data_IF_823983768316
#
_entry.id   IF_823983768316
#
_cell.length_a   1.000
_cell.length_b   1.000
_cell.length_c   1.000
_cell.angle_alpha   90.00
_cell.angle_beta   90.00
_cell.angle_gamma   90.00
#
_symmetry.space_group_name_H-M   'P 1'
#
loop_
_entity.id
_entity.type
_entity.pdbx_description
1 polymer ?
#
# COMPACT_ATOMS: atom_id res chain seq x y z
N UNK A 1 -1.90 21.59 0.90
CA UNK A 1 -2.70 20.56 1.62
C UNK A 1 -2.18 19.15 2.05
N UNK A 2 -1.71 18.70 2.87
CA UNK A 2 -0.84 17.69 3.28
C UNK A 2 -1.94 16.37 3.33
N UNK A 3 -1.44 15.39 2.41
CA UNK A 3 -2.30 14.04 2.25
C UNK A 3 -1.44 12.64 3.04
N UNK A 4 -2.76 12.16 4.21
CA UNK A 4 -2.25 11.45 5.05
C UNK A 4 -2.84 10.17 4.66
N UNK A 5 -1.75 8.90 4.94
CA UNK A 5 -2.71 7.84 4.33
C UNK A 5 -2.47 7.08 5.69
N UNK A 6 -3.54 6.20 5.93
CA UNK A 6 -3.40 5.85 6.84
C UNK A 6 -2.78 4.23 6.84
N UNK A 7 -2.06 4.37 7.30
CA UNK A 7 -0.75 3.21 7.63
C UNK A 7 -1.72 1.32 8.32
N UNK A 8 -2.01 0.71 7.16
CA UNK A 8 -3.09 -0.72 7.70
C UNK A 8 -4.04 -0.08 8.14
N UNK A 9 -4.56 0.65 7.61
CA UNK A 9 -6.20 1.75 7.84
C UNK A 9 -5.85 2.39 9.42
N UNK A 10 -6.83 3.05 9.67
CA UNK A 10 -7.11 3.48 10.88
C UNK A 10 -7.17 2.57 11.98
N UNK A 11 -5.87 2.07 12.77
CA UNK A 11 -6.09 0.94 14.02
C UNK A 11 -5.76 1.52 15.26
N UNK A 12 -6.57 1.24 16.49
CA UNK A 12 -6.23 1.98 17.77
C UNK A 12 -5.88 0.65 18.50
N UNK A 13 -6.37 0.73 19.93
CA UNK A 13 -5.86 -0.34 20.60
C UNK A 13 -7.47 -1.22 20.59
N UNK A 14 -8.26 -0.80 20.32
CA UNK A 14 -9.23 -1.71 19.81
C UNK A 14 -9.73 -2.18 18.57
N UNK A 15 -9.12 -1.53 17.35
CA UNK A 15 -8.87 -1.60 16.40
C UNK A 15 -7.51 -2.35 15.63
N UNK A 16 -7.87 -3.58 15.33
CA UNK A 16 -6.91 -4.03 14.47
C UNK A 16 -6.48 -3.36 13.33
N UNK A 17 -5.20 -3.20 13.47
CA UNK A 17 -4.66 -3.26 11.64
C UNK A 17 -4.59 -4.36 10.90
N UNK A 18 -5.16 -4.18 9.53
CA UNK A 18 -5.58 -4.79 7.91
C UNK A 18 -6.77 -5.23 8.52
N UNK A 19 -7.76 -4.49 8.77
CA UNK A 19 -8.56 -4.88 9.06
C UNK A 19 -9.96 -4.25 8.75
N UNK A 20 -11.04 -4.78 7.95
CA UNK A 20 -11.98 -4.37 7.35
C UNK A 20 -12.56 -2.87 8.14
N UNK A 21 -12.53 -3.26 9.52
CA UNK A 21 -13.01 -2.07 10.67
C UNK A 21 -12.21 -1.16 10.21
N UNK A 22 -10.62 -1.06 10.22
CA UNK A 22 -9.35 -0.15 10.11
C UNK A 22 -9.70 0.45 9.00
N UNK A 23 -10.24 -0.38 7.64
CA UNK A 23 -10.46 0.87 7.02
C UNK A 23 -11.26 1.93 6.61
N UNK A 24 -13.05 0.63 7.30
CA UNK A 24 -13.84 1.65 7.17
C UNK A 24 -13.46 3.01 8.01
N UNK A 25 -12.91 3.34 9.20
CA UNK A 25 -12.72 4.41 9.82
C UNK A 25 -12.00 5.33 9.31
N UNK A 26 -10.59 4.46 8.20
CA UNK A 26 -9.63 5.36 7.54
C UNK A 26 -10.60 6.17 6.54
N UNK A 27 -11.48 5.41 6.16
CA UNK A 27 -12.99 6.11 4.82
C UNK A 27 -13.55 7.16 5.35
N UNK A 28 -14.17 6.98 6.63
CA UNK A 28 -14.73 8.05 7.39
C UNK A 28 -14.03 8.86 8.09
N UNK A 29 -12.73 8.97 8.23
CA UNK A 29 -11.71 9.79 8.98
C UNK A 29 -12.38 11.13 7.62
N UNK A 30 -11.93 12.53 8.52
CA UNK A 30 -11.79 13.63 7.50
C UNK A 30 -10.40 14.00 7.35
N UNK A 31 -9.29 13.56 7.77
CA UNK A 31 -7.73 13.57 8.22
C UNK A 31 -7.06 12.79 7.12
N UNK A 32 -7.32 11.49 6.92
CA UNK A 32 -7.18 10.17 6.25
C UNK A 32 -7.49 10.78 4.70
N UNK A 33 -6.55 10.24 3.71
CA UNK A 33 -7.19 10.57 2.00
C UNK A 33 -7.08 9.70 1.72
N UNK A 34 -6.94 8.55 2.22
CA UNK A 34 -6.49 6.79 1.85
C UNK A 34 -6.23 6.13 3.37
N UNK A 35 -6.07 5.04 2.75
CA UNK A 35 -5.65 3.75 3.81
C UNK A 35 -4.57 2.80 3.22
N UNK A 36 -3.32 2.07 3.85
CA UNK A 36 -2.41 1.38 2.86
C UNK A 36 -3.11 -0.05 4.11
N UNK A 37 -2.58 -0.95 2.87
CA UNK A 37 -2.77 -2.88 3.18
C UNK A 37 -1.86 -3.30 2.50
N UNK A 38 -1.58 -4.31 3.56
CA UNK A 38 -0.47 -5.80 3.22
C UNK A 38 -1.02 -6.63 2.24
N UNK A 39 -0.81 -6.82 1.18
CA UNK A 39 -1.69 -8.15 -0.03
C UNK A 39 -0.30 -9.02 0.24
N UNK A 40 -1.06 -10.84 0.59
CA UNK A 40 -0.55 -11.93 0.33
C UNK A 40 -1.35 -13.14 0.00
N UNK A 41 -0.19 -14.39 -0.11
CA UNK A 41 -1.19 -15.39 -0.81
C UNK A 41 -1.43 -16.27 -0.30
N UNK A 42 -2.39 -16.94 0.16
CA UNK A 42 -2.31 -18.28 0.85
C UNK A 42 -2.26 -19.69 -0.05
N UNK A 43 -2.39 -20.59 0.34
CA UNK A 43 -1.56 -22.23 -0.13
C UNK A 43 -2.73 -22.09 -1.68
N UNK A 44 -4.09 -21.32 -1.43
CA UNK A 44 -5.30 -21.61 -2.10
C UNK A 44 -5.32 -20.49 -2.94
N UNK A 45 -4.20 -20.16 -3.08
CA UNK A 45 -4.40 -18.51 -3.99
C UNK A 45 -5.11 -17.34 -4.01
N UNK A 46 -5.84 -17.58 -2.37
CA UNK A 46 -6.70 -16.67 -2.20
C UNK A 46 -5.56 -15.41 -1.65
N UNK A 47 -6.38 -13.91 -2.19
CA UNK A 47 -5.24 -12.98 -1.94
C UNK A 47 -6.10 -12.25 -0.48
N UNK A 48 -5.00 -12.48 0.75
CA UNK A 48 -5.04 -12.22 2.29
C UNK A 48 -4.68 -10.58 2.27
N UNK A 49 -5.46 -10.12 3.32
CA UNK A 49 -4.77 -8.83 3.76
C UNK A 49 -4.33 -9.14 5.21
N UNK A 50 -2.45 -9.35 5.29
CA UNK A 50 -1.81 -9.42 6.37
C UNK A 50 -0.41 -8.76 6.08
N UNK A 51 -0.11 -8.29 7.51
CA UNK A 51 1.62 -7.81 7.41
C UNK A 51 2.25 -9.07 7.45
N UNK A 52 1.90 -9.71 8.51
CA UNK A 52 3.31 -11.11 8.54
C UNK A 52 3.37 -12.38 7.86
N UNK A 53 3.84 -12.58 7.60
CA UNK A 53 4.45 -14.15 6.77
C UNK A 53 3.83 -15.04 7.42
N UNK A 54 3.75 -14.77 9.12
CA UNK A 54 2.89 -15.81 9.92
C UNK A 54 1.78 -15.21 10.63
N UNK A 55 0.90 -15.96 10.51
CA UNK A 55 -0.50 -15.67 11.82
C UNK A 55 -0.44 -16.42 12.92
N UNK A 56 0.02 -16.39 14.25
CA UNK A 56 0.12 -17.47 14.81
C UNK A 56 1.01 -18.69 14.62
N UNK A 57 0.94 -19.99 14.78
CA UNK A 57 1.56 -21.00 14.03
C UNK A 57 1.81 -20.93 12.69
N UNK A 58 0.55 -20.07 11.91
CA UNK A 58 0.61 -20.87 10.07
C UNK A 58 1.07 -19.73 9.69
N UNK A 59 1.86 -20.13 8.73
CA UNK A 59 2.36 -19.45 7.24
C UNK A 59 1.31 -19.84 6.37
N UNK A 60 1.34 -17.96 5.93
CA UNK A 60 0.25 -17.67 5.74
C UNK A 60 0.22 -18.27 3.79
N UNK A 61 1.15 -18.29 3.37
CA UNK A 61 1.27 -19.07 1.97
C UNK A 61 0.89 -20.63 1.73
N UNK A 62 1.65 -21.40 3.05
CA UNK A 62 1.16 -23.01 3.15
C UNK A 62 -0.12 -23.35 3.57
N UNK A 63 -0.51 -22.15 4.34
CA UNK A 63 -2.18 -22.74 4.82
C UNK A 63 -3.22 -21.98 4.12
N UNK A 64 -4.12 -22.86 3.34
CA UNK A 64 -6.05 -22.73 3.19
C UNK A 64 -6.36 -21.49 3.84
N UNK A 65 -6.65 -20.46 2.77
CA UNK A 65 -7.77 -20.02 3.68
C UNK A 65 -9.08 -19.88 4.81
N UNK A 66 -9.68 -20.93 4.35
CA UNK A 66 -10.46 -21.55 4.97
C UNK A 66 -10.14 -21.31 6.52
N UNK A 67 -8.95 -22.27 6.68
CA UNK A 67 -8.10 -23.03 8.00
C UNK A 67 -7.87 -20.94 8.50
N UNK A 68 -7.51 -20.54 7.91
CA UNK A 68 -7.37 -19.04 8.52
C UNK A 68 -7.89 -18.31 9.06
N UNK A 69 -9.29 -18.22 8.11
CA UNK A 69 -10.54 -17.92 8.44
C UNK A 69 -11.59 -18.41 9.54
N UNK A 70 -11.05 -19.33 9.72
CA UNK A 70 -11.69 -20.07 10.92
C UNK A 70 -11.24 -19.56 12.11
N UNK A 71 -9.69 -19.19 12.37
CA UNK A 71 -9.19 -19.01 13.65
C UNK A 71 -8.78 -17.38 13.46
N UNK A 72 -8.86 -16.74 12.63
CA UNK A 72 -8.32 -15.19 12.52
C UNK A 72 -9.31 -14.65 11.72
N UNK A 73 -9.42 -13.20 12.17
CA UNK A 73 -10.39 -12.44 11.56
C UNK A 73 -9.64 -11.63 9.79
N UNK A 74 -8.87 -12.49 9.50
CA UNK A 74 -8.39 -11.59 8.10
C UNK A 74 -9.14 -11.90 6.59
N UNK A 75 -9.20 -10.20 6.70
CA UNK A 75 -9.99 -9.94 5.08
C UNK A 75 -9.02 -10.47 4.26
N UNK A 76 -9.70 -10.96 2.66
CA UNK A 76 -9.46 -10.86 1.57
C UNK A 76 -9.38 -9.08 1.08
N UNK A 77 -8.64 -9.34 0.12
CA UNK A 77 -8.26 -8.35 -0.79
C UNK A 77 -9.38 -7.87 -1.28
N UNK A 78 -10.14 -9.21 -2.21
CA UNK A 78 -11.61 -8.77 -2.46
C UNK A 78 -12.63 -7.90 -1.16
N UNK A 79 -12.83 -8.55 -0.19
CA UNK A 79 -13.52 -7.68 1.14
C UNK A 79 -13.09 -6.38 1.03
N UNK A 80 -11.64 -6.33 1.29
CA UNK A 80 -11.22 -4.54 0.97
C UNK A 80 -11.71 -4.07 -0.20
N UNK A 81 -11.61 -4.54 -1.31
CA UNK A 81 -11.89 -3.97 -2.36
C UNK A 81 -13.40 -3.29 -2.65
N UNK A 82 -14.13 -4.45 -1.84
CA UNK A 82 -15.61 -4.07 -2.01
C UNK A 82 -16.36 -2.56 -1.19
N UNK A 83 -15.15 -2.07 0.27
CA UNK A 83 -15.29 -0.76 0.68
C UNK A 83 -15.55 0.22 -0.69
N UNK A 84 -16.85 0.76 -0.91
CA UNK A 84 -16.81 1.67 -1.63
C UNK A 84 -16.22 3.19 -0.97
N UNK A 85 -15.43 3.82 -1.81
CA UNK A 85 -14.46 4.76 -1.44
C UNK A 85 -13.69 5.18 -2.63
N UNK A 86 -13.75 6.83 -2.69
CA UNK A 86 -13.11 8.01 -3.26
C UNK A 86 -11.75 8.10 -2.78
N UNK A 87 -11.46 7.51 -1.93
CA UNK A 87 -10.18 8.18 -1.48
C UNK A 87 -9.23 6.92 -2.09
N UNK A 88 -7.42 7.07 -1.61
CA UNK A 88 -6.67 6.19 -1.96
C UNK A 88 -6.77 5.19 -1.13
N UNK A 89 -6.91 3.95 -2.29
CA UNK A 89 -6.09 2.45 -1.50
C UNK A 89 -4.54 1.90 -1.74
N UNK A 90 -3.69 1.83 -0.99
CA UNK A 90 -2.57 1.91 -1.35
C UNK A 90 -2.23 0.45 -1.17
N UNK A 91 -2.13 -0.18 -1.96
CA UNK A 91 -1.72 -2.17 -1.96
C UNK A 91 -0.35 -2.29 -1.85
N UNK A 92 0.27 -2.54 -0.82
CA UNK A 92 1.32 -3.25 -0.45
C UNK A 92 1.74 -4.95 -1.44
N UNK A 93 2.34 -5.37 -2.12
CA UNK A 93 2.46 -6.52 -2.63
C UNK A 93 3.70 -7.28 -1.68
N UNK A 94 3.58 -8.25 -1.06
CA UNK A 94 4.20 -8.82 0.39
C UNK A 94 5.26 -10.47 -0.55
N UNK A 95 4.46 -10.08 -1.53
CA UNK A 95 5.01 -11.64 -2.21
C UNK A 95 6.37 -11.33 -3.50
N UNK A 96 7.23 -12.19 -3.22
CA UNK A 96 7.85 -11.70 -4.56
C UNK A 96 7.28 -12.88 -5.60
N UNK A 97 6.77 -13.95 -5.19
CA UNK A 97 6.31 -14.66 -6.71
C UNK A 97 4.95 -14.74 -6.63
N UNK A 98 4.34 -13.62 -6.23
CA UNK A 98 3.10 -13.57 -6.97
C UNK A 98 2.33 -14.13 -8.11
N UNK A 99 1.39 -14.57 -8.01
CA UNK A 99 0.33 -15.11 -9.40
C UNK A 99 -0.57 -13.85 -9.73
N UNK A 100 0.41 -13.15 -10.78
CA UNK A 100 -0.01 -11.55 -11.44
C UNK A 100 -1.28 -11.75 -12.05
N UNK A 101 -1.54 -12.93 -12.54
CA UNK A 101 -2.77 -13.36 -13.11
C UNK A 101 -3.79 -13.43 -12.52
N UNK A 102 -3.68 -14.04 -11.26
CA UNK A 102 -4.88 -14.20 -10.36
C UNK A 102 -5.01 -12.69 -9.92
N UNK A 103 -4.10 -11.65 -8.76
CA UNK A 103 -4.37 -10.55 -8.83
C UNK A 103 -4.60 -9.78 -9.59
N UNK A 104 -4.26 -9.72 -11.11
CA UNK A 104 -4.65 -8.96 -12.00
C UNK A 104 -6.28 -9.36 -12.05
N UNK A 105 -7.11 -10.38 -12.25
CA UNK A 105 -8.22 -10.44 -11.97
C UNK A 105 -8.89 -9.99 -10.94
N UNK A 106 -8.68 -10.17 -10.33
CA UNK A 106 -9.31 -9.71 -8.57
C UNK A 106 -9.42 -7.88 -8.75
N UNK A 107 -8.10 -7.12 -8.99
CA UNK A 107 -8.23 -5.70 -9.07
C UNK A 107 -9.04 -4.69 -10.55
N UNK A 108 -8.96 -5.68 -11.24
CA UNK A 108 -9.85 -5.48 -12.58
C UNK A 108 -10.87 -4.86 -12.66
N UNK A 109 -11.72 -5.95 -11.34
CA UNK A 109 -13.05 -5.70 -11.45
C UNK A 109 -13.22 -4.41 -10.67
N UNK A 110 -12.46 -3.21 -10.05
CA UNK A 110 -12.31 -2.28 -9.67
C UNK A 110 -11.30 -0.95 -9.94
N UNK A 111 -11.78 -0.86 -11.34
CA UNK A 111 -11.68 0.03 -11.97
C UNK A 111 -11.55 1.38 -11.94
N UNK A 112 -13.01 1.62 -11.17
CA UNK A 112 -13.61 2.93 -10.71
C UNK A 112 -12.63 3.78 -9.38
N UNK A 113 -11.97 2.36 -8.49
CA UNK A 113 -11.68 2.89 -7.18
C UNK A 113 -10.08 3.79 -7.33
N UNK A 114 -9.61 4.49 -6.58
CA UNK A 114 -8.31 5.21 -6.64
C UNK A 114 -7.13 4.24 -6.06
N UNK A 115 -6.84 2.98 -6.61
CA UNK A 115 -5.66 2.03 -6.37
C UNK A 115 -4.57 2.64 -6.77
N UNK A 116 -3.59 2.37 -5.85
CA UNK A 116 -2.15 2.49 -6.06
C UNK A 116 -1.47 1.30 -5.49
N UNK A 117 -0.28 0.38 -6.32
CA UNK A 117 -0.05 -0.69 -5.89
C UNK A 117 1.68 -0.26 -5.91
N UNK A 118 2.25 -0.65 -4.87
CA UNK A 118 3.29 -0.73 -4.40
C UNK A 118 4.04 -2.47 -4.18
N UNK A 119 5.51 -2.07 -3.92
CA UNK A 119 6.20 -3.20 -3.43
C UNK A 119 7.86 -3.08 -3.20
N UNK A 120 8.32 -3.75 -2.11
CA UNK A 120 9.82 -3.86 -1.95
C UNK A 120 10.35 -4.46 -3.35
N UNK A 121 9.64 -5.48 -3.99
CA UNK A 121 9.78 -6.20 -4.79
C UNK A 121 9.55 -5.47 -6.18
N UNK A 122 10.56 -4.99 -6.92
CA UNK A 122 10.93 -4.71 -7.86
C UNK A 122 10.66 -5.33 -9.17
N UNK A 123 10.76 -6.73 -8.86
CA UNK A 123 10.19 -7.52 -10.29
C UNK A 123 8.91 -7.27 -10.33
N UNK A 124 7.89 -7.49 -9.15
CA UNK A 124 7.08 -7.91 -8.89
C UNK A 124 6.33 -6.72 -9.88
N UNK A 125 6.53 -5.47 -9.70
CA UNK A 125 6.11 -4.53 -10.10
C UNK A 125 6.40 -4.19 -11.75
N UNK A 126 7.40 -5.14 -11.91
CA UNK A 126 7.84 -4.96 -13.30
C UNK A 126 6.94 -5.82 -14.26
N UNK A 127 6.73 -7.13 -13.70
CA UNK A 127 5.70 -8.13 -14.41
C UNK A 127 4.50 -7.69 -14.50
N UNK A 128 4.25 -6.73 -13.72
CA UNK A 128 2.70 -6.38 -13.72
C UNK A 128 2.20 -5.41 -14.43
N UNK A 129 3.65 -4.64 -14.32
CA UNK A 129 3.64 -3.45 -16.14
C UNK A 129 3.91 -3.94 -17.47
N UNK A 130 4.44 -5.62 -17.52
CA UNK A 130 4.55 -6.10 -18.48
C UNK A 130 2.90 -7.02 -18.66
N UNK A 131 2.38 -7.18 -17.85
CA UNK A 131 1.35 -8.25 -18.31
C UNK A 131 0.22 -6.70 -18.43
N UNK A 132 0.31 -5.66 -18.51
CA UNK A 132 -0.55 -4.50 -18.81
C UNK A 132 -1.36 -4.17 -18.02
N UNK A 133 -1.16 -4.19 -16.17
CA UNK A 133 -1.91 -3.48 -15.35
C UNK A 133 -1.91 -1.83 -15.79
N UNK A 134 -3.00 -1.69 -15.41
CA UNK A 134 -3.42 0.00 -15.65
C UNK A 134 -3.73 0.85 -14.53
N UNK A 135 -3.56 0.11 -13.16
CA UNK A 135 -3.19 1.24 -11.89
C UNK A 135 -1.84 1.64 -11.77
N UNK A 136 -1.99 2.58 -11.25
CA UNK A 136 -0.72 3.51 -11.05
C UNK A 136 0.52 2.36 -10.76
N UNK A 137 1.52 1.87 -10.53
CA UNK A 137 2.48 1.59 -9.84
C UNK A 137 3.55 2.24 -9.38
N UNK A 138 3.89 1.77 -8.18
CA UNK A 138 5.34 2.19 -7.58
C UNK A 138 5.88 1.29 -7.02
N UNK A 139 7.66 1.76 -6.58
CA UNK A 139 7.95 1.13 -5.67
C UNK A 139 8.41 1.67 -4.54
N UNK A 140 8.73 0.91 -3.60
CA UNK A 140 8.90 0.90 -1.85
C UNK A 140 10.37 0.70 -1.81
N UNK A 141 11.23 1.48 -1.42
CA UNK A 141 12.82 1.12 -1.31
C UNK A 141 13.42 1.86 0.42
N UNK A 142 14.10 1.47 0.78
CA UNK A 142 14.80 2.30 2.19
C UNK A 142 15.71 2.79 1.69
N UNK A 143 16.19 2.67 0.59
CA UNK A 143 17.19 3.61 0.14
C UNK A 143 17.12 4.51 -1.42
N UNK A 144 17.38 5.66 -1.98
CA UNK A 144 17.43 6.01 -3.03
C UNK A 144 18.89 5.55 -4.15
N UNK A 145 18.75 5.40 -4.74
CA UNK A 145 19.78 4.54 -4.96
C UNK A 145 20.57 5.81 -6.51
N UNK A 146 19.58 6.10 -7.39
CA UNK A 146 19.75 6.69 -8.57
C UNK A 146 18.56 7.47 -9.01
N UNK A 147 18.49 8.86 -9.75
CA UNK A 147 16.75 9.50 -10.56
C UNK A 147 16.45 8.44 -11.47
N UNK A 148 17.11 7.76 -12.60
CA UNK A 148 16.90 7.07 -13.34
C UNK A 148 16.09 5.62 -12.91
N UNK A 149 16.74 5.00 -11.78
CA UNK A 149 15.80 3.96 -11.39
C UNK A 149 14.26 4.39 -11.51
N UNK A 150 13.96 5.54 -10.99
CA UNK A 150 12.82 5.76 -10.64
C UNK A 150 11.55 6.24 -11.64
N UNK A 151 12.58 6.36 -12.81
CA UNK A 151 12.43 7.12 -14.09
C UNK A 151 10.86 6.06 -14.95
N UNK A 152 10.45 4.74 -14.32
CA UNK A 152 9.59 3.66 -15.34
C UNK A 152 8.31 3.80 -14.53
N UNK A 153 8.71 4.19 -13.09
CA UNK A 153 7.15 4.18 -12.07
C UNK A 153 6.33 5.48 -11.83
N UNK A 154 5.01 5.32 -11.76
CA UNK A 154 4.12 6.42 -11.53
C UNK A 154 4.57 7.04 -10.33
N UNK A 155 4.35 6.44 -9.45
CA UNK A 155 5.21 6.73 -8.19
C UNK A 155 6.29 6.08 -7.67
N UNK A 156 6.47 6.89 -6.16
CA UNK A 156 7.58 6.38 -5.25
C UNK A 156 7.13 6.30 -4.25
N UNK A 157 7.25 5.42 -3.31
CA UNK A 157 7.81 5.02 -1.71
C UNK A 157 8.81 5.27 -1.22
N UNK A 158 8.91 6.09 -0.05
CA UNK A 158 10.38 6.58 0.58
C UNK A 158 10.13 6.48 2.15
N UNK A 159 11.93 6.04 2.67
CA UNK A 159 11.65 6.32 3.73
C UNK A 159 11.80 8.11 4.19
N UNK A 160 11.50 8.35 5.31
CA UNK A 160 11.10 9.75 5.66
C UNK A 160 12.48 10.30 5.72
N UNK A 161 13.58 9.61 5.98
CA UNK A 161 15.08 9.78 6.44
C UNK A 161 15.91 9.88 5.27
N UNK A 162 15.62 9.18 4.20
CA UNK A 162 15.85 9.69 2.78
C UNK A 162 15.41 10.81 2.26
N UNK A 163 14.61 11.47 2.28
CA UNK A 163 13.42 12.33 1.72
C UNK A 163 14.55 13.82 1.88
N UNK A 164 15.42 14.01 0.55
CA UNK A 164 15.88 15.70 0.55
C UNK A 164 14.64 16.61 -0.31
N UNK A 165 14.86 17.93 0.28
CA UNK A 165 14.20 19.04 -0.77
C UNK A 165 14.53 18.65 -2.29
N UNK A 166 15.86 18.58 -2.44
CA UNK A 166 15.80 18.16 -4.13
C UNK A 166 15.44 17.33 -4.41
N UNK A 167 15.21 15.96 -3.82
CA UNK A 167 14.15 14.76 -4.50
C UNK A 167 13.08 14.88 -4.43
N UNK A 168 12.48 15.96 -3.94
CA UNK A 168 10.71 16.02 -3.24
C UNK A 168 10.60 16.78 -4.61
N UNK A 169 11.36 18.10 -5.21
CA UNK A 169 11.54 18.63 -6.21
C UNK A 169 11.56 17.94 -6.90
N UNK A 170 12.88 16.96 -7.53
CA UNK A 170 12.48 16.14 -8.95
C UNK A 170 11.40 15.68 -9.11
N UNK A 171 10.98 14.73 -8.09
CA UNK A 171 9.75 14.45 -8.51
C UNK A 171 8.80 15.01 -8.56
N UNK A 172 8.09 16.23 -7.93
CA UNK A 172 7.37 17.40 -8.13
C UNK A 172 7.36 18.20 -9.50
N UNK A 173 7.99 18.14 -10.12
CA UNK A 173 8.66 18.52 -11.62
C UNK A 173 8.08 17.56 -12.64
N UNK A 174 8.37 16.53 -12.13
CA UNK A 174 7.94 15.05 -13.53
C UNK A 174 6.20 14.77 -12.98
N UNK A 175 5.47 15.46 -11.86
CA UNK A 175 3.89 15.21 -11.76
C UNK A 175 3.97 14.01 -10.82
N UNK A 176 5.18 13.58 -10.47
CA UNK A 176 5.00 12.05 -9.47
C UNK A 176 4.98 12.15 -7.87
N UNK A 177 3.89 11.51 -7.75
CA UNK A 177 3.39 11.07 -6.00
C UNK A 177 4.80 10.88 -5.28
N UNK A 178 5.32 10.87 -3.89
CA UNK A 178 6.08 10.34 -3.46
C UNK A 178 5.25 10.38 -2.11
N UNK A 179 4.84 9.12 -1.72
CA UNK A 179 4.43 8.03 -0.43
C UNK A 179 5.67 8.66 0.60
N UNK A 180 5.61 8.85 1.57
CA UNK A 180 6.72 8.86 2.71
C UNK A 180 6.20 7.47 3.95
N UNK A 181 7.49 7.18 4.26
CA UNK A 181 6.61 6.36 5.51
C UNK A 181 7.72 5.83 6.60
N UNK A 182 7.59 5.81 8.00
CA UNK A 182 8.38 6.01 8.54
C UNK A 182 8.85 7.20 9.56
N UNK A 183 8.04 7.79 9.56
CA UNK A 183 7.54 9.23 10.12
C UNK A 183 7.23 9.37 11.40
N UNK A 184 8.15 9.78 12.47
CA UNK A 184 8.49 10.14 13.50
C UNK A 184 7.65 11.39 14.45
N UNK A 185 8.06 12.08 13.14
CA UNK A 185 7.42 13.55 13.42
C UNK A 185 7.58 14.32 12.05
N UNK A 186 6.78 15.11 11.94
CA UNK A 186 6.15 15.74 10.81
C UNK A 186 7.26 17.05 11.00
N UNK A 187 8.43 16.72 9.84
CA UNK A 187 8.91 18.09 9.06
C UNK A 187 8.26 19.52 8.72
N UNK A 188 8.15 20.56 9.38
CA UNK A 188 7.07 21.60 8.73
C UNK A 188 7.49 21.80 7.28
N UNK A 189 9.31 22.25 7.20
CA UNK A 189 9.71 22.23 5.49
C UNK A 189 9.05 21.56 4.89
N UNK A 190 8.65 20.66 4.80
CA UNK A 190 8.47 19.35 3.74
C UNK A 190 6.71 19.29 3.67
N UNK A 191 6.37 19.87 4.58
CA UNK A 191 4.45 20.15 4.38
C UNK A 191 4.00 21.19 3.39
N UNK A 192 5.08 22.12 2.75
CA UNK A 192 4.63 22.79 1.79
C UNK A 192 4.71 21.77 -0.16
N UNK A 193 4.56 20.75 0.25
CA UNK A 193 4.57 20.18 -1.03
C UNK A 193 3.63 19.50 -1.30
N UNK A 194 3.14 19.42 -2.80
CA UNK A 194 1.97 19.03 -2.93
C UNK A 194 1.82 17.96 -3.84
N UNK A 195 3.19 17.43 -3.82
CA UNK A 195 3.12 15.59 -3.98
C UNK A 195 3.42 14.74 -2.93
N UNK A 196 3.53 15.29 -1.97
CA UNK A 196 3.50 14.24 -0.81
C UNK A 196 2.45 13.41 0.12
N UNK A 197 2.98 12.18 0.13
CA UNK A 197 1.85 11.89 0.88
C UNK A 197 2.40 11.15 1.47
N UNK A 198 2.08 10.96 3.27
CA UNK A 198 2.49 10.85 4.21
C UNK A 198 1.86 8.85 4.74
N UNK A 199 2.34 8.27 4.86
CA UNK A 199 1.77 7.47 5.51
C UNK A 199 2.52 6.87 6.65
N UNK A 200 0.80 6.66 7.71
CA UNK A 200 1.03 7.29 9.63
C UNK A 200 0.24 6.27 9.82
N UNK A 201 0.58 6.29 11.19
CA UNK A 201 -0.33 4.67 11.77
C UNK A 201 -1.24 6.28 12.63
N UNK A 202 -0.54 7.31 13.21
CA UNK A 202 -1.48 8.23 13.71
C UNK A 202 -1.64 9.36 13.26
N UNK A 203 -2.52 10.43 13.31
CA UNK A 203 -2.68 11.77 12.88
C UNK A 203 -1.43 12.44 13.31
N UNK A 204 -0.36 13.07 13.22
CA UNK A 204 0.66 13.95 13.58
C UNK A 204 0.39 15.21 14.08
#
# INVERSE_FOLDING_TARGET
MNYFIAHRGLHTSEIKENTLKAFKEACKSPFYNGFECDVRTTKDNTLVIVHNAFIGKHLIRNTNYATLKKKYSIPTLKEALELETDKIILLEIKELDLDIDNFLNVINNYQKQNIYIMSFYNKVIKKLKEKGCTFPLGVLNYVFNSEEEYHDYDFIVLLESVLSHRLINYFNTRKKKVFVYGIHKLNESKKRYNNLYFIVDDVL
#
